data_IF_876018933092
#
_entry.id   IF_876018933092
#
_cell.length_a   1.000
_cell.length_b   1.000
_cell.length_c   1.000
_cell.angle_alpha   90.00
_cell.angle_beta   90.00
_cell.angle_gamma   90.00
#
_symmetry.space_group_name_H-M   'P 1'
#
loop_
_entity.id
_entity.type
_entity.pdbx_description
1 polymer ?
#
# COMPACT_ATOMS: atom_id res chain seq x y z
N UNK A 1 14.33 5.53 30.23
CA UNK A 1 13.85 6.43 31.53
C UNK A 1 13.60 5.97 32.60
N UNK A 2 13.83 6.38 33.81
CA UNK A 2 14.00 6.07 35.51
C UNK A 2 12.51 6.17 35.47
N UNK A 3 12.00 5.39 36.68
CA UNK A 3 10.40 5.53 36.98
C UNK A 3 10.13 6.69 37.28
N UNK A 4 11.26 7.63 38.03
CA UNK A 4 10.81 8.70 38.89
C UNK A 4 10.49 10.42 37.93
N UNK A 5 11.62 9.88 36.54
CA UNK A 5 11.41 10.82 35.65
C UNK A 5 9.84 10.78 34.83
N UNK A 6 9.70 9.39 35.02
CA UNK A 6 7.90 9.36 34.11
C UNK A 6 7.21 9.81 34.62
N UNK A 7 7.33 10.01 36.19
CA UNK A 7 6.08 10.47 36.98
C UNK A 7 6.02 12.42 36.83
N UNK A 8 7.62 12.83 36.67
CA UNK A 8 7.70 13.88 36.29
C UNK A 8 7.61 14.53 35.45
N UNK A 9 7.26 13.76 34.31
CA UNK A 9 6.71 14.17 33.11
C UNK A 9 5.40 13.89 33.28
N UNK A 10 4.55 12.80 33.75
CA UNK A 10 3.10 12.76 34.03
C UNK A 10 2.89 13.66 34.68
N UNK A 11 3.33 14.42 35.66
CA UNK A 11 2.82 15.78 36.16
C UNK A 11 2.78 16.96 35.48
N UNK A 12 3.80 17.41 34.89
CA UNK A 12 4.10 18.13 33.91
C UNK A 12 2.57 18.29 32.70
N UNK A 13 2.13 17.04 32.50
CA UNK A 13 1.00 16.87 31.20
C UNK A 13 -0.30 17.74 32.07
N UNK A 14 -0.19 17.70 33.50
CA UNK A 14 -1.38 18.78 33.92
C UNK A 14 -1.04 20.31 33.93
N UNK A 15 0.22 20.58 33.65
CA UNK A 15 0.22 22.12 33.20
C UNK A 15 -0.08 22.75 31.87
N UNK A 16 -0.26 22.01 30.72
CA UNK A 16 -0.26 21.59 29.33
C UNK A 16 -1.28 22.77 29.06
N UNK A 17 -1.05 23.84 28.28
CA UNK A 17 -2.40 24.53 27.38
C UNK A 17 -2.89 23.24 26.25
N UNK A 18 -4.48 23.87 25.70
CA UNK A 18 -4.60 22.75 24.78
C UNK A 18 -3.95 22.40 23.30
N UNK A 19 -3.09 22.90 23.28
CA UNK A 19 -2.60 23.32 21.97
C UNK A 19 -1.11 22.53 22.56
N UNK A 20 -0.76 22.39 23.47
CA UNK A 20 0.39 21.73 23.46
C UNK A 20 -0.13 20.05 23.85
N UNK A 21 -1.42 20.48 24.84
CA UNK A 21 -1.70 18.85 24.55
C UNK A 21 -2.52 18.20 23.33
N UNK A 22 -2.64 18.96 22.04
CA UNK A 22 -2.96 18.18 21.00
C UNK A 22 -1.29 17.88 20.20
N UNK A 23 -0.28 18.61 20.38
CA UNK A 23 1.25 18.71 19.76
C UNK A 23 1.61 17.24 20.50
N UNK A 24 1.56 17.28 22.12
CA UNK A 24 1.71 15.93 23.06
C UNK A 24 1.10 14.68 22.26
N UNK A 25 0.04 14.58 22.04
CA UNK A 25 -0.78 13.66 21.65
C UNK A 25 -0.66 13.22 20.31
N UNK A 26 0.02 14.08 19.07
CA UNK A 26 0.25 13.91 18.03
C UNK A 26 1.92 13.35 18.28
N UNK A 27 3.07 13.49 18.59
CA UNK A 27 4.22 13.17 19.38
C UNK A 27 3.75 11.53 19.71
N UNK A 28 3.13 11.48 20.84
CA UNK A 28 2.96 10.10 21.36
C UNK A 28 1.97 8.91 20.22
N UNK A 29 1.23 9.15 19.42
CA UNK A 29 0.94 8.83 18.32
C UNK A 29 1.56 8.84 16.86
N UNK A 30 2.32 9.51 17.17
CA UNK A 30 3.83 9.19 16.14
C UNK A 30 5.22 8.31 16.71
N UNK A 31 5.24 8.33 18.09
CA UNK A 31 6.21 7.38 18.48
C UNK A 31 5.55 5.67 18.49
N UNK A 32 4.25 5.71 18.98
CA UNK A 32 3.82 4.64 18.98
C UNK A 32 4.05 3.95 17.89
N UNK A 33 3.38 4.66 16.96
CA UNK A 33 3.37 4.29 15.18
C UNK A 33 4.96 3.71 14.77
N UNK A 34 6.30 4.68 15.04
CA UNK A 34 7.10 3.75 14.54
C UNK A 34 7.76 2.58 15.35
N UNK A 35 6.84 2.38 17.01
CA UNK A 35 7.37 1.22 17.66
C UNK A 35 6.81 0.17 17.40
N UNK A 36 5.66 -0.15 16.71
CA UNK A 36 4.88 -1.00 15.82
C UNK A 36 5.01 -1.11 14.98
N UNK A 37 5.66 -0.82 14.22
CA UNK A 37 6.33 -0.66 13.02
C UNK A 37 7.44 -1.59 12.97
N UNK A 38 8.46 -0.89 13.84
CA UNK A 38 9.41 -1.71 14.48
C UNK A 38 9.43 -2.80 14.51
N UNK A 39 8.88 -2.96 15.90
CA UNK A 39 7.90 -4.43 16.13
C UNK A 39 7.97 -5.32 15.16
N UNK A 40 6.69 -5.39 14.32
CA UNK A 40 6.39 -6.09 13.11
C UNK A 40 7.75 -5.80 12.42
N UNK A 41 8.27 -5.44 11.91
CA UNK A 41 9.93 -5.57 11.03
C UNK A 41 10.54 -6.74 12.06
N UNK A 42 11.14 -6.52 13.18
CA UNK A 42 11.87 -7.65 13.84
C UNK A 42 10.86 -9.15 14.04
N UNK A 43 9.48 -8.65 13.94
CA UNK A 43 9.02 -10.24 14.38
C UNK A 43 9.07 -11.17 13.23
N UNK A 44 8.92 -10.25 12.21
CA UNK A 44 9.32 -10.91 10.55
C UNK A 44 10.68 -11.43 10.66
N UNK A 45 11.68 -10.58 10.97
CA UNK A 45 12.88 -10.74 10.93
C UNK A 45 13.70 -12.38 11.78
N UNK A 46 12.54 -12.12 12.81
CA UNK A 46 12.72 -13.63 13.73
C UNK A 46 12.52 -15.08 12.78
N UNK A 47 11.48 -14.59 12.09
CA UNK A 47 11.13 -15.43 10.99
C UNK A 47 11.45 -16.32 10.22
N UNK A 48 12.00 -14.84 9.43
CA UNK A 48 13.18 -15.55 8.21
C UNK A 48 14.48 -15.67 8.61
N UNK A 49 15.29 -17.00 8.79
CA UNK A 49 16.65 -17.51 9.67
C UNK A 49 17.45 -16.92 8.44
N UNK A 50 17.43 -17.77 7.01
CA UNK A 50 18.24 -17.61 5.81
C UNK A 50 18.89 -16.63 5.45
N UNK A 51 19.97 -16.07 5.44
CA UNK A 51 20.28 -15.35 4.63
C UNK A 51 20.10 -15.03 3.43
N UNK A 52 19.57 -13.58 3.33
CA UNK A 52 19.30 -13.34 1.83
C UNK A 52 19.62 -13.52 0.57
N UNK A 53 21.43 -13.63 0.33
CA UNK A 53 22.26 -13.20 -0.14
C UNK A 53 22.55 -14.89 -0.62
N UNK A 54 23.34 -15.71 0.72
CA UNK A 54 23.50 -16.69 0.26
C UNK A 54 22.78 -17.96 0.99
N UNK A 55 21.67 -17.57 1.53
CA UNK A 55 20.79 -18.65 2.07
C UNK A 55 21.10 -19.77 3.05
N UNK A 56 22.50 -18.92 3.81
CA UNK A 56 23.20 -19.92 5.06
C UNK A 56 22.21 -18.81 5.76
N UNK A 57 22.06 -20.14 7.25
CA UNK A 57 21.36 -19.56 8.71
C UNK A 57 21.94 -19.16 9.74
N UNK A 58 23.07 -19.37 9.69
CA UNK A 58 24.37 -18.66 10.83
C UNK A 58 23.95 -17.20 10.21
N UNK A 59 23.74 -16.28 11.11
CA UNK A 59 23.77 -14.91 11.36
C UNK A 59 24.16 -14.25 12.80
N UNK A 60 24.40 -13.20 13.37
CA UNK A 60 25.20 -13.00 14.46
C UNK A 60 24.29 -11.60 14.34
N UNK A 61 23.73 -11.14 15.67
CA UNK A 61 23.73 -9.56 15.68
C UNK A 61 24.83 -8.50 15.67
N UNK A 62 24.28 -7.32 14.57
CA UNK A 62 25.23 -6.82 14.22
C UNK A 62 24.98 -4.83 14.31
N UNK A 63 24.25 -4.51 15.83
CA UNK A 63 24.04 -3.70 15.56
C UNK A 63 22.64 -3.45 15.47
N UNK A 64 22.04 -1.78 15.69
CA UNK A 64 20.83 -1.40 15.30
C UNK A 64 21.16 0.21 13.60
N UNK A 65 20.06 -0.26 13.27
CA UNK A 65 20.07 1.18 12.21
C UNK A 65 19.61 2.37 12.42
N UNK A 66 20.07 3.20 12.00
CA UNK A 66 19.49 4.82 12.62
C UNK A 66 18.13 4.59 13.04
N UNK A 67 17.52 4.08 12.83
CA UNK A 67 15.89 3.68 13.38
C UNK A 67 15.32 2.83 13.60
N UNK A 68 16.78 1.93 14.69
CA UNK A 68 16.02 1.23 15.64
C UNK A 68 15.92 -0.22 15.21
N UNK A 69 16.38 -0.42 13.87
CA UNK A 69 15.87 -1.46 13.54
C UNK A 69 17.16 -2.77 14.08
N UNK A 70 17.06 -3.49 14.60
CA UNK A 70 18.00 -4.79 14.45
C UNK A 70 18.66 -5.24 13.08
N UNK A 71 20.16 -5.20 12.92
CA UNK A 71 20.87 -5.61 11.86
C UNK A 71 21.50 -6.98 12.08
N UNK A 72 21.94 -7.99 11.23
CA UNK A 72 22.31 -9.12 11.15
C UNK A 72 24.00 -8.93 10.21
N UNK A 73 25.06 -9.59 10.93
CA UNK A 73 25.75 -10.29 9.60
C UNK A 73 25.79 -11.48 9.10
N UNK A 74 25.90 -12.21 8.34
CA UNK A 74 26.33 -13.28 8.00
C UNK A 74 26.91 -13.64 8.28
N UNK A 75 27.73 -14.72 8.57
CA UNK A 75 28.75 -15.39 8.94
C UNK A 75 29.30 -16.30 7.46
N UNK A 76 28.58 -16.73 6.71
CA UNK A 76 28.89 -17.08 5.53
C UNK A 76 29.49 -15.95 4.61
N UNK A 77 28.61 -15.11 3.98
CA UNK A 77 28.76 -14.19 3.01
C UNK A 77 29.40 -12.89 3.39
N UNK A 78 29.46 -12.79 4.81
CA UNK A 78 30.00 -11.69 6.07
C UNK A 78 28.95 -10.21 5.81
N UNK A 79 28.07 -10.11 4.55
CA UNK A 79 26.92 -9.44 4.42
C UNK A 79 25.80 -8.60 5.29
N UNK A 80 25.61 -7.99 5.89
CA UNK A 80 24.89 -7.41 6.54
C UNK A 80 22.99 -7.19 6.23
N UNK A 81 22.14 -7.45 6.50
CA UNK A 81 21.15 -7.40 6.88
C UNK A 81 20.43 -7.11 7.58
N UNK A 82 18.88 -7.20 7.31
CA UNK A 82 17.55 -6.56 8.53
C UNK A 82 16.37 -7.26 7.94
N UNK A 83 15.12 -7.52 9.08
CA UNK A 83 13.80 -7.91 8.56
C UNK A 83 13.34 -6.49 7.06
N UNK A 84 14.05 -5.93 6.73
CA UNK A 84 13.55 -5.04 5.92
C UNK A 84 14.10 -5.30 3.99
N UNK A 85 15.29 -6.04 4.51
CA UNK A 85 16.55 -6.80 3.69
C UNK A 85 15.19 -7.61 2.41
N UNK A 86 15.31 -7.64 0.91
CA UNK A 86 14.79 -8.37 0.53
C UNK A 86 13.29 -8.26 0.45
N UNK A 87 12.79 -7.18 0.99
CA UNK A 87 11.34 -6.79 1.35
C UNK A 87 10.97 -5.57 0.75
N UNK A 88 9.72 -5.79 0.43
CA UNK A 88 8.84 -4.67 -0.43
C UNK A 88 9.44 -2.72 0.35
N UNK A 89 9.41 -3.14 1.55
CA UNK A 89 10.00 -2.20 2.85
C UNK A 89 11.30 -1.66 2.55
N UNK A 90 11.94 -2.83 1.41
CA UNK A 90 13.75 -2.04 1.82
C UNK A 90 13.90 -1.09 1.51
N UNK A 91 13.30 -0.19 0.45
CA UNK A 91 13.66 0.61 -0.11
C UNK A 91 12.79 1.81 0.47
N UNK A 92 11.63 1.99 1.42
CA UNK A 92 10.66 2.36 1.95
C UNK A 92 11.61 3.26 3.43
N UNK A 93 12.24 4.66 3.10
CA UNK A 93 12.60 5.74 4.22
C UNK A 93 11.40 5.74 5.28
N UNK A 94 10.19 5.86 5.00
CA UNK A 94 9.45 5.84 6.53
C UNK A 94 8.11 4.83 6.44
N UNK A 95 9.34 3.49 6.72
CA UNK A 95 7.85 2.02 6.88
C UNK A 95 6.76 1.98 7.98
N UNK A 96 7.08 3.13 8.95
CA UNK A 96 5.83 3.84 10.05
C UNK A 96 4.78 4.12 9.65
N UNK A 97 4.73 5.03 8.43
CA UNK A 97 4.19 5.69 7.75
C UNK A 97 3.63 4.67 6.65
N UNK A 98 4.31 3.91 5.70
CA UNK A 98 3.60 3.02 4.61
C UNK A 98 2.76 1.68 5.46
N UNK A 99 3.26 1.18 6.41
CA UNK A 99 2.50 0.46 7.55
C UNK A 99 1.26 1.13 7.40
N UNK A 100 0.95 2.37 7.95
CA UNK A 100 -0.64 2.89 7.66
C UNK A 100 -1.24 2.96 6.98
N UNK A 101 -0.79 3.22 5.86
CA UNK A 101 -1.13 3.45 4.24
C UNK A 101 -1.65 1.78 4.08
N UNK A 102 -0.93 0.45 4.61
CA UNK A 102 -0.70 -0.86 4.19
C UNK A 102 -2.68 -0.88 5.32
N UNK A 103 -2.64 -0.78 6.26
CA UNK A 103 -3.74 -1.05 7.28
C UNK A 103 -4.73 -0.09 7.07
N UNK A 104 -4.87 0.92 6.48
CA UNK A 104 -5.99 2.14 5.82
C UNK A 104 -6.54 1.11 4.29
N UNK A 105 -5.66 -0.12 3.67
CA UNK A 105 -5.99 -0.84 2.40
C UNK A 105 -5.83 -2.12 3.09
N UNK A 106 -5.96 -2.40 4.14
CA UNK A 106 -6.48 -3.81 4.77
C UNK A 106 -7.35 -4.10 5.90
N UNK A 107 -7.82 -3.10 6.32
CA UNK A 107 -8.93 -2.17 7.31
C UNK A 107 -10.39 -2.96 6.46
N UNK A 108 -11.15 -3.60 7.70
CA UNK A 108 -12.72 -3.93 7.35
C UNK A 108 -12.98 -2.73 7.02
N UNK A 109 -12.92 -1.45 7.08
CA UNK A 109 -13.29 -0.25 6.19
C UNK A 109 -12.85 -0.10 5.44
N UNK A 110 -13.86 1.01 4.53
CA UNK A 110 -13.33 1.31 2.81
C UNK A 110 -12.20 2.22 3.04
N UNK A 111 -11.43 2.11 2.39
CA UNK A 111 -10.05 2.66 2.21
C UNK A 111 -10.58 3.75 1.89
N UNK A 112 -9.53 5.14 2.63
CA UNK A 112 -9.99 6.64 2.74
C UNK A 112 -9.20 6.75 1.19
N UNK A 113 -9.88 7.96 0.72
CA UNK A 113 -9.34 8.69 -0.66
C UNK A 113 -7.74 8.63 -0.46
N UNK A 114 -6.74 8.81 -1.21
CA UNK A 114 -5.32 8.86 -1.20
C UNK A 114 -5.73 10.30 -0.78
N UNK A 115 -6.12 11.56 -1.14
CA UNK A 115 -6.35 12.83 -1.07
C UNK A 115 -6.25 12.99 0.98
N UNK A 116 -7.19 12.39 1.33
CA UNK A 116 -7.84 12.55 2.42
C UNK A 116 -6.17 11.53 3.83
N UNK A 117 -5.91 10.25 3.32
CA UNK A 117 -4.80 9.59 3.58
C UNK A 117 -3.41 10.76 3.70
N UNK A 118 -3.02 11.17 2.42
CA UNK A 118 -1.72 11.84 2.24
C UNK A 118 -2.14 13.25 3.56
N UNK A 119 -3.29 14.04 3.69
CA UNK A 119 -3.19 14.92 4.73
C UNK A 119 -3.29 14.68 5.82
N UNK A 120 -3.62 13.29 6.28
CA UNK A 120 -3.90 12.70 7.78
C UNK A 120 -2.45 12.17 8.14
N UNK A 121 -1.39 11.50 6.93
CA UNK A 121 -0.59 11.18 6.99
C UNK A 121 0.70 12.43 6.85
N UNK A 122 0.29 13.83 6.75
CA UNK A 122 1.39 14.84 6.35
C UNK A 122 2.42 14.20 5.65
N UNK A 123 1.66 13.44 4.26
CA UNK A 123 2.74 12.69 3.19
C UNK A 123 1.81 13.81 2.02
N UNK A 124 3.09 13.49 0.82
CA UNK A 124 2.69 13.97 -0.73
C UNK A 124 1.62 12.96 -0.93
N UNK A 125 0.28 13.30 -2.05
CA UNK A 125 -0.26 12.66 -2.38
C UNK A 125 -0.17 11.59 -3.72
N UNK A 126 1.00 11.57 -4.31
CA UNK A 126 1.85 10.88 -5.07
C UNK A 126 2.48 9.52 -4.47
N UNK A 127 2.81 9.97 -3.00
CA UNK A 127 3.94 9.14 -2.18
C UNK A 127 2.78 7.85 -1.72
N UNK A 128 1.34 8.17 -1.40
CA UNK A 128 0.67 7.53 -0.89
C UNK A 128 0.09 6.73 -1.81
N UNK A 129 -0.12 6.78 -3.49
CA UNK A 129 -0.79 6.36 -4.21
C UNK A 129 0.31 5.57 -4.93
N UNK A 130 1.44 6.00 -5.21
CA UNK A 130 2.79 4.63 -4.86
C UNK A 130 3.04 3.71 -4.43
N UNK A 131 2.63 4.10 -3.06
CA UNK A 131 2.84 2.99 -1.97
C UNK A 131 1.49 2.13 -2.34
N UNK A 132 0.24 2.00 -2.76
CA UNK A 132 -0.63 1.47 -3.20
C UNK A 132 -0.19 0.57 -4.20
N UNK A 133 0.08 1.20 -5.31
CA UNK A 133 0.47 0.78 -6.44
C UNK A 133 1.39 -0.41 -6.20
N UNK A 134 2.47 -0.02 -5.61
CA UNK A 134 3.63 -1.17 -4.96
C UNK A 134 3.06 -2.64 -3.96
N UNK A 135 1.92 -1.83 -3.31
CA UNK A 135 0.76 -2.96 -2.60
C UNK A 135 0.29 -4.26 -3.54
N UNK A 136 -0.43 -2.91 -4.97
CA UNK A 136 -1.57 -3.93 -5.82
C UNK A 136 -0.32 -5.23 -6.28
N UNK A 137 1.06 -4.55 -6.96
CA UNK A 137 1.63 -4.96 -7.62
C UNK A 137 2.58 -6.39 -6.62
N UNK A 138 2.49 -6.55 -5.77
CA UNK A 138 2.86 -7.06 -4.81
C UNK A 138 1.37 -8.73 -4.57
N UNK A 139 0.14 -8.18 -4.60
CA UNK A 139 -0.50 -8.85 -4.83
C UNK A 139 -0.88 -9.43 -5.77
N UNK A 140 -0.46 -9.08 -7.34
CA UNK A 140 -0.70 -9.27 -8.56
C UNK A 140 0.35 -10.52 -8.78
N UNK A 141 2.00 -10.20 -8.17
CA UNK A 141 2.38 -11.56 -8.21
C UNK A 141 2.45 -13.00 -7.43
N UNK A 142 1.83 -12.47 -6.14
CA UNK A 142 1.38 -13.71 -5.56
C UNK A 142 1.16 -15.02 -6.72
N UNK A 143 1.35 -15.60 -5.94
CA UNK A 143 0.98 -17.40 -6.42
C UNK A 143 -0.81 -17.35 -6.28
N UNK A 144 -1.51 -17.05 -7.49
CA UNK A 144 -2.98 -17.56 -7.63
C UNK A 144 -3.22 -18.88 -6.32
N UNK A 145 -3.19 -18.99 -5.18
CA UNK A 145 -3.63 -20.16 -4.25
C UNK A 145 -4.94 -20.63 -5.22
N UNK A 146 -5.00 -21.42 -5.77
CA UNK A 146 -6.08 -22.45 -6.21
C UNK A 146 -7.56 -22.00 -4.63
N UNK A 147 -8.41 -21.27 -5.30
CA UNK A 147 -9.54 -20.94 -4.86
C UNK A 147 -10.01 -22.30 -4.44
N UNK A 148 -10.47 -22.99 -3.14
CA UNK A 148 -11.48 -24.21 -2.64
C UNK A 148 -12.32 -23.58 -1.70
N UNK A 149 -13.29 -24.33 -1.77
CA UNK A 149 -14.79 -24.04 -1.13
C UNK A 149 -16.05 -23.21 -2.38
N UNK A 150 -16.80 -22.90 -1.83
CA UNK A 150 -18.07 -21.74 -2.59
C UNK A 150 -17.30 -20.42 -2.68
N UNK A 151 -16.90 -20.30 -4.30
CA UNK A 151 -16.52 -18.98 -4.55
C UNK A 151 -17.91 -18.22 -5.63
N UNK A 152 -18.07 -17.17 -5.00
CA UNK A 152 -19.21 -16.05 -5.85
C UNK A 152 -17.99 -14.91 -6.63
N UNK A 153 -18.28 -14.96 -8.00
CA UNK A 153 -17.83 -14.01 -8.67
C UNK A 153 -18.80 -12.95 -9.31
N UNK A 154 -18.51 -11.77 -9.32
CA UNK A 154 -19.40 -10.45 -9.76
C UNK A 154 -18.95 -9.90 -11.08
N UNK A 155 -19.36 -9.80 -11.65
CA UNK A 155 -18.86 -8.22 -12.83
C UNK A 155 -19.38 -7.43 -12.62
N UNK A 156 -18.60 -6.10 -12.75
CA UNK A 156 -19.20 -4.99 -12.83
C UNK A 156 -18.50 -4.25 -14.23
N UNK A 157 -19.39 -3.98 -14.68
CA UNK A 157 -19.53 -3.06 -16.52
C UNK A 157 -19.48 -1.43 -16.16
N UNK A 158 -18.07 -0.98 -16.71
CA UNK A 158 -17.84 0.44 -16.38
C UNK A 158 -18.02 0.73 -17.93
N UNK A 159 -18.95 1.88 -18.05
CA UNK A 159 -18.42 2.70 -19.09
C UNK A 159 -16.85 2.84 -19.70
N UNK A 160 -16.65 3.16 -20.28
CA UNK A 160 -15.41 3.53 -21.14
C UNK A 160 -15.48 4.93 -21.14
N UNK A 161 -14.42 5.81 -20.03
CA UNK A 161 -14.52 6.98 -19.87
C UNK A 161 -13.72 7.44 -21.45
N UNK A 162 -14.77 8.77 -21.42
CA UNK A 162 -14.67 9.76 -22.76
C UNK A 162 -13.79 10.97 -22.09
N UNK A 163 -13.28 11.11 -21.22
CA UNK A 163 -12.53 11.99 -20.81
C UNK A 163 -11.22 12.13 -21.82
N UNK A 164 -10.91 13.79 -22.15
CA UNK A 164 -10.15 13.84 -23.11
C UNK A 164 -9.97 13.44 -24.74
N UNK A 165 -11.02 12.79 -24.92
CA UNK A 165 -11.30 12.49 -26.18
C UNK A 165 -12.05 13.70 -27.03
N UNK A 166 -10.68 14.41 -28.03
CA UNK A 166 -11.03 15.55 -28.50
C UNK A 166 -12.42 15.28 -29.84
N UNK A 167 -12.70 13.80 -30.67
CA UNK A 167 -13.50 13.33 -31.02
C UNK A 167 -15.20 13.80 -30.59
N UNK A 168 -15.26 13.31 -29.36
CA UNK A 168 -16.46 13.28 -28.19
C UNK A 168 -16.91 14.23 -28.15
N UNK A 169 -15.94 15.11 -27.49
CA UNK A 169 -16.11 17.30 -27.53
C UNK A 169 -16.80 17.50 -28.91
N UNK A 170 -15.83 16.94 -29.56
CA UNK A 170 -16.78 17.83 -30.86
C UNK A 170 -18.24 17.85 -31.39
N UNK A 171 -18.36 15.91 -31.53
CA UNK A 171 -19.48 15.87 -30.99
C UNK A 171 -20.97 16.59 -30.17
N UNK A 172 -20.57 15.90 -29.16
CA UNK A 172 -21.32 16.80 -28.13
C UNK A 172 -21.52 18.27 -27.99
N UNK A 173 -20.38 18.94 -28.51
CA UNK A 173 -20.79 20.62 -29.00
C UNK A 173 -21.30 20.83 -30.34
N UNK A 174 -21.48 19.52 -30.99
CA UNK A 174 -22.48 19.49 -32.48
C UNK A 174 -22.97 18.49 -32.83
N UNK A 175 -24.54 17.69 -32.24
CA UNK A 175 -24.40 16.36 -32.44
C UNK A 175 -25.04 15.83 -33.66
N UNK A 176 -25.08 17.42 -34.35
CA UNK A 176 -26.51 17.08 -35.50
C UNK A 176 -25.24 16.98 -37.18
N UNK A 177 -24.03 17.76 -37.10
CA UNK A 177 -23.26 17.70 -37.72
C UNK A 177 -21.93 16.47 -37.89
N UNK A 178 -21.48 16.67 -36.39
CA UNK A 178 -20.43 15.71 -36.47
C UNK A 178 -20.80 14.54 -35.64
N UNK A 179 -20.88 13.22 -36.46
CA UNK A 179 -21.21 11.86 -36.19
C UNK A 179 -20.35 11.24 -34.83
N UNK A 180 -20.84 10.64 -34.08
CA UNK A 180 -20.25 10.01 -32.79
C UNK A 180 -19.51 9.30 -33.21
N UNK A 181 -17.88 8.98 -33.02
CA UNK A 181 -17.05 8.62 -33.25
C UNK A 181 -16.95 7.13 -33.49
N UNK A 182 -16.34 6.45 -34.36
CA UNK A 182 -16.74 4.93 -34.93
C UNK A 182 -16.17 4.31 -33.24
N UNK A 183 -17.23 3.03 -33.06
CA UNK A 183 -16.85 2.13 -32.03
C UNK A 183 -15.60 1.54 -32.35
N UNK A 184 -14.77 0.97 -31.77
CA UNK A 184 -13.85 0.48 -31.46
C UNK A 184 -14.25 -1.00 -31.95
N UNK A 185 -13.08 -1.61 -32.89
CA UNK A 185 -13.99 -2.77 -33.58
C UNK A 185 -13.36 -3.91 -32.48
N UNK A 186 -13.94 -4.72 -32.31
CA UNK A 186 -13.99 -5.68 -31.31
C UNK A 186 -12.86 -6.86 -31.15
N UNK A 187 -12.41 -6.97 -31.74
CA UNK A 187 -10.79 -6.66 -32.28
C UNK A 187 -9.97 -6.53 -31.06
N UNK A 188 -10.02 -4.99 -30.65
CA UNK A 188 -9.51 -4.71 -29.85
C UNK A 188 -9.42 -4.47 -28.50
N UNK A 189 -10.82 -5.45 -28.24
CA UNK A 189 -10.81 -5.94 -26.88
C UNK A 189 -10.59 -6.93 -26.66
N UNK A 190 -10.06 -7.98 -27.56
CA UNK A 190 -9.50 -9.08 -27.04
C UNK A 190 -8.50 -9.19 -26.33
N UNK A 191 -8.55 -9.32 -25.39
CA UNK A 191 -7.06 -9.73 -24.46
C UNK A 191 -7.42 -11.24 -24.76
N UNK A 192 -6.95 -12.10 -25.94
CA UNK A 192 -6.18 -13.48 -25.54
C UNK A 192 -7.08 -14.45 -25.61
N UNK A 193 -8.65 -14.45 -26.21
CA UNK A 193 -9.33 -15.75 -26.16
C UNK A 193 -10.51 -15.75 -25.26
N UNK A 194 -11.03 -14.67 -24.49
CA UNK A 194 -12.29 -14.21 -24.19
C UNK A 194 -13.00 -13.41 -25.08
N UNK A 195 -14.21 -14.66 -25.96
CA UNK A 195 -15.05 -14.12 -26.51
C UNK A 195 -16.41 -13.67 -25.55
N UNK A 196 -16.43 -12.32 -25.74
CA UNK A 196 -17.73 -11.26 -25.45
C UNK A 196 -19.07 -12.05 -25.43
N UNK A 197 -19.56 -12.68 -23.92
CA UNK A 197 -20.69 -13.03 -24.31
C UNK A 197 -21.53 -11.99 -24.79
N UNK A 198 -22.80 -12.38 -25.36
CA UNK A 198 -23.59 -11.39 -25.84
C UNK A 198 -24.78 -10.74 -24.86
N UNK A 199 -24.93 -9.40 -25.00
CA UNK A 199 -25.26 -8.53 -24.49
C UNK A 199 -24.74 -7.63 -23.83
N UNK A 200 -22.98 -7.23 -23.85
CA UNK A 200 -22.15 -6.30 -23.76
C UNK A 200 -22.32 -5.37 -24.53
N UNK A 201 -22.25 -3.89 -24.72
CA UNK A 201 -22.23 -2.60 -24.66
C UNK A 201 -20.90 -2.96 -25.65
N UNK A 202 -20.40 -2.70 -26.99
CA UNK A 202 -18.86 -2.16 -27.31
C UNK A 202 -18.20 -1.39 -26.43
N UNK A 203 -18.58 -0.56 -25.83
CA UNK A 203 -18.30 0.46 -24.61
C UNK A 203 -17.99 0.01 -22.47
N UNK A 204 -18.10 -1.07 -22.81
CA UNK A 204 -18.26 -1.83 -21.36
C UNK A 204 -17.22 -2.58 -21.21
N UNK A 205 -16.08 -2.32 -20.01
CA UNK A 205 -14.91 -2.94 -19.85
C UNK A 205 -15.72 -3.69 -18.97
N UNK A 206 -15.35 -5.30 -19.15
CA UNK A 206 -16.07 -6.21 -18.17
C UNK A 206 -14.75 -6.42 -16.60
N UNK A 207 -15.24 -6.09 -15.31
CA UNK A 207 -14.10 -6.03 -14.40
C UNK A 207 -14.94 -7.50 -13.67
N UNK A 208 -14.36 -8.24 -13.15
CA UNK A 208 -14.16 -9.60 -12.42
C UNK A 208 -13.82 -9.22 -10.92
N UNK A 209 -14.75 -9.34 -10.34
CA UNK A 209 -14.15 -9.53 -8.50
C UNK A 209 -14.48 -10.81 -8.22
N UNK A 210 -13.39 -11.22 -7.16
CA UNK A 210 -13.64 -12.57 -6.47
C UNK A 210 -13.83 -12.44 -5.03
N UNK A 211 -14.44 -13.18 -4.41
CA UNK A 211 -14.78 -12.37 -2.79
C UNK A 211 -14.73 -13.83 -2.04
#
# INVERSE_FOLDING_TARGET
MRQHDFRRLLDALGDLNPAQIEHAQMMVMNLRRKTEAISEIEARSSQVKPCPSCGIEHRQKWGRTRTGIQRYRCRGCGKTFSGRTASVIGRIHRPDLFMAVLRDMLGTAAPQSVRKLAERLGLNKYTVWRWRMLVFSIIDRGETTAFSGIIEADETHQRESRKGSREWVRHFADPQNVPPPPRPRGEDFTTKGLKMMGGLSKWQLPFFFFF
#
